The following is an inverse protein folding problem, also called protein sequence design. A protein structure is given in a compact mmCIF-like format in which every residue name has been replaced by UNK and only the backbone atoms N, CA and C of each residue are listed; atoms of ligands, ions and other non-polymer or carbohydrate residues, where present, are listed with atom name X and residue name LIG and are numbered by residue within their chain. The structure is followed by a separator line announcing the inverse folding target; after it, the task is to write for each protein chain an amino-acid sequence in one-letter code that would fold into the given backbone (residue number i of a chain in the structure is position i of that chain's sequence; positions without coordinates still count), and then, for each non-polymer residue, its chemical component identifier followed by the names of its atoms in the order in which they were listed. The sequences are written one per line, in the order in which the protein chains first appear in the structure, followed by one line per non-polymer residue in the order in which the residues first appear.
data_IF_555570758133
#
_entry.id   IF_555570758133
#
_cell.length_a   1.000
_cell.length_b   1.000
_cell.length_c   1.000
_cell.angle_alpha   90.00
_cell.angle_beta   90.00
_cell.angle_gamma   90.00
#
_symmetry.space_group_name_H-M   'P 1'
#
loop_
_entity.id
_entity.type
_entity.pdbx_description
1 polymer ?
#
# COMPACT_ATOMS: atom_id res chain seq x y z
N UNK A 1 -12.25 -16.06 12.42
CA UNK A 1 -13.49 -16.89 12.28
C UNK A 1 -11.84 -18.38 12.91
N UNK A 2 -12.64 -19.13 14.10
CA UNK A 2 -11.73 -20.37 14.80
C UNK A 2 -12.22 -21.29 13.66
N UNK A 3 -11.57 -21.93 12.93
CA UNK A 3 -11.77 -23.13 12.24
C UNK A 3 -10.27 -24.40 12.46
N UNK A 4 -10.68 -25.24 12.80
CA UNK A 4 -10.09 -26.39 13.44
C UNK A 4 -8.53 -25.76 13.94
N UNK A 5 -9.42 -25.20 15.12
CA UNK A 5 -8.62 -24.52 16.49
C UNK A 5 -7.76 -23.52 15.96
N UNK A 6 -7.71 -22.93 14.62
CA UNK A 6 -6.50 -22.15 14.36
C UNK A 6 -7.22 -20.61 13.87
N UNK A 7 -7.13 -19.82 14.70
CA UNK A 7 -7.91 -18.16 14.75
C UNK A 7 -7.54 -17.60 13.27
N UNK A 8 -7.74 -17.64 11.82
CA UNK A 8 -7.91 -16.93 10.91
C UNK A 8 -8.44 -16.01 10.70
N UNK A 9 -7.49 -15.08 10.14
CA UNK A 9 -8.21 -13.53 10.02
C UNK A 9 -9.24 -13.78 8.80
N UNK A 10 -10.66 -13.18 9.27
CA UNK A 10 -11.69 -12.90 8.22
C UNK A 10 -10.86 -11.45 7.40
N UNK A 11 -11.76 -12.07 6.66
CA UNK A 11 -11.56 -11.13 4.91
C UNK A 11 -12.65 -10.09 5.28
N UNK A 12 -11.92 -8.35 6.22
CA UNK A 12 -13.29 -7.48 6.35
C UNK A 12 -13.16 -6.91 5.51
N UNK A 13 -14.39 -6.68 5.99
CA UNK A 13 -15.50 -5.68 4.57
C UNK A 13 -15.52 -4.17 5.12
N UNK A 14 -14.75 -3.73 6.20
CA UNK A 14 -14.59 -2.71 6.70
C UNK A 14 -12.72 -2.45 6.91
N UNK A 15 -13.07 -0.99 7.89
CA UNK A 15 -11.71 -0.53 8.11
C UNK A 15 -11.48 -0.99 9.85
N UNK A 16 -10.54 -0.93 10.11
CA UNK A 16 -10.62 -0.86 12.00
C UNK A 16 -9.27 0.28 12.05
N UNK A 17 -9.40 0.92 13.33
CA UNK A 17 -8.32 2.15 13.22
C UNK A 17 -7.95 1.85 14.76
N UNK A 18 -6.65 1.04 15.01
CA UNK A 18 -6.04 0.74 15.86
C UNK A 18 -4.75 1.84 16.87
N UNK A 19 -4.74 1.88 17.76
CA UNK A 19 -3.74 2.52 18.21
C UNK A 19 -2.67 1.39 18.51
N UNK A 20 -0.90 2.31 18.78
CA UNK A 20 -0.08 1.33 18.56
C UNK A 20 -0.01 0.61 20.39
N UNK A 21 -1.06 0.42 21.08
CA UNK A 21 -1.01 -0.32 22.24
C UNK A 21 -1.66 -1.54 22.12
N UNK A 22 -0.90 -2.57 22.76
CA UNK A 22 -1.67 -4.27 22.92
C UNK A 22 -1.66 -3.95 23.79
N UNK A 23 -2.91 -4.91 24.11
CA UNK A 23 -3.46 -5.75 25.20
C UNK A 23 -3.48 -7.45 25.09
N UNK A 24 -4.01 -8.04 25.64
CA UNK A 24 -4.02 -9.58 25.36
C UNK A 24 -4.51 -10.24 24.71
N UNK A 25 -5.66 -9.66 23.70
CA UNK A 25 -6.39 -9.50 23.08
C UNK A 25 -6.00 -8.52 21.08
N UNK A 26 -4.84 -8.40 21.85
CA UNK A 26 -4.22 -7.87 20.27
C UNK A 26 -4.39 -5.91 20.36
N UNK A 27 -4.40 -5.29 18.94
CA UNK A 27 -4.05 -4.00 19.23
C UNK A 27 -5.18 -3.29 19.86
N UNK A 28 -5.41 -2.63 20.68
CA UNK A 28 -6.49 -1.86 20.90
C UNK A 28 -7.01 -0.38 19.88
N UNK A 29 -8.73 -0.82 19.99
CA UNK A 29 -8.91 0.24 19.03
C UNK A 29 -8.61 1.78 19.21
N UNK A 30 -8.53 2.44 18.33
CA UNK A 30 -8.33 3.87 18.67
C UNK A 30 -9.74 4.78 18.93
N UNK A 31 -9.30 5.80 19.45
CA UNK A 31 -11.07 6.42 19.82
C UNK A 31 -11.84 7.18 18.58
N UNK A 32 -10.99 7.37 17.74
CA UNK A 32 -11.53 7.73 15.93
C UNK A 32 -12.26 6.30 15.79
N UNK A 33 -12.06 5.29 15.85
CA UNK A 33 -12.55 4.31 15.31
C UNK A 33 -14.04 4.52 15.88
N UNK A 34 -14.28 4.27 16.62
CA UNK A 34 -16.12 4.48 17.45
C UNK A 34 -16.42 5.77 17.39
N UNK A 35 -15.86 6.16 16.69
CA UNK A 35 -15.94 7.91 16.27
C UNK A 35 -16.35 8.37 15.06
N UNK A 36 -15.96 7.55 14.21
CA UNK A 36 -16.53 7.47 12.50
C UNK A 36 -17.12 6.05 12.42
N UNK A 37 -17.23 5.28 12.85
CA UNK A 37 -18.51 4.04 13.31
C UNK A 37 -19.74 4.47 13.25
N UNK A 38 -19.84 5.64 14.41
CA UNK A 38 -21.42 6.29 14.78
C UNK A 38 -21.35 6.98 13.37
N UNK A 39 -21.01 7.47 12.72
CA UNK A 39 -21.34 8.57 11.54
C UNK A 39 -21.43 7.49 10.45
N UNK A 40 -20.55 6.11 10.15
CA UNK A 40 -20.89 4.98 9.50
C UNK A 40 -22.24 4.38 8.81
N UNK A 41 -22.19 4.59 7.69
CA UNK A 41 -23.74 3.77 7.24
C UNK A 41 -23.38 2.20 7.68
N UNK A 42 -24.76 1.96 8.88
CA UNK A 42 -24.79 0.56 9.84
C UNK A 42 -23.74 0.25 10.05
N UNK A 43 -22.94 1.62 11.08
CA UNK A 43 -22.05 1.02 11.69
C UNK A 43 -20.55 0.47 10.81
N UNK A 44 -20.41 0.46 9.54
CA UNK A 44 -19.62 -0.36 8.77
C UNK A 44 -18.43 0.88 8.30
N UNK A 45 -18.07 0.75 8.81
CA UNK A 45 -16.37 1.72 8.71
C UNK A 45 -15.45 1.33 7.32
N UNK A 46 -16.34 1.55 5.74
CA UNK A 46 -15.81 1.41 4.73
C UNK A 46 -15.24 2.78 3.75
N UNK A 47 -15.28 3.75 4.74
CA UNK A 47 -14.86 4.90 4.01
C UNK A 47 -13.96 5.55 5.43
N UNK A 48 -13.20 6.59 5.01
CA UNK A 48 -12.50 7.44 6.22
C UNK A 48 -11.62 8.79 5.33
N UNK A 49 -12.44 9.23 5.81
CA UNK A 49 -11.21 10.41 5.83
C UNK A 49 -10.12 11.26 5.91
N UNK A 50 -8.97 11.19 4.92
CA UNK A 50 -8.19 11.50 5.11
C UNK A 50 -7.08 12.52 4.14
N UNK A 51 -5.96 12.98 4.46
CA UNK A 51 -5.56 13.81 4.16
C UNK A 51 -3.86 13.68 3.91
N UNK A 52 -3.17 13.57 2.84
CA UNK A 52 -1.84 13.06 2.60
C UNK A 52 -0.63 14.29 3.27
N UNK A 53 0.54 13.42 3.83
CA UNK A 53 1.22 13.93 4.58
C UNK A 53 1.92 14.69 3.96
N UNK A 54 2.74 14.40 2.50
CA UNK A 54 3.30 14.95 1.66
C UNK A 54 2.79 15.33 0.48
N UNK A 55 3.46 15.98 -0.47
CA UNK A 55 3.17 15.98 -2.14
C UNK A 55 3.57 15.26 -2.54
N UNK A 56 4.94 14.60 -2.74
CA UNK A 56 5.50 13.20 -2.86
C UNK A 56 4.68 11.90 -2.77
N UNK A 57 3.75 11.27 -4.02
CA UNK A 57 3.55 10.20 -4.01
C UNK A 57 4.42 9.09 -2.98
N UNK A 58 5.23 8.88 -3.56
CA UNK A 58 6.22 7.75 -2.99
C UNK A 58 6.67 8.09 -1.63
N UNK A 59 6.65 9.60 -1.00
CA UNK A 59 6.74 9.21 0.52
C UNK A 59 5.62 9.16 1.27
N UNK A 60 4.17 8.80 0.70
CA UNK A 60 2.93 8.45 0.98
C UNK A 60 3.03 7.29 0.91
N UNK A 61 3.14 6.40 -0.47
CA UNK A 61 2.92 5.28 -0.16
C UNK A 61 3.83 4.71 -0.63
N UNK A 62 5.04 3.63 0.58
CA UNK A 62 5.82 2.74 -0.12
C UNK A 62 5.56 1.42 0.03
N UNK A 63 5.86 0.97 -1.03
CA UNK A 63 5.15 0.07 -1.68
C UNK A 63 6.92 -0.61 -2.60
N UNK A 64 7.16 -2.12 -1.59
CA UNK A 64 8.49 -2.65 -1.93
C UNK A 64 8.05 -4.37 -1.83
N UNK A 65 8.83 -5.39 -2.50
CA UNK A 65 8.61 -6.31 -2.35
C UNK A 65 9.80 -6.55 -1.06
N UNK A 66 8.85 -7.14 -0.02
CA UNK A 66 9.32 -7.76 1.29
C UNK A 66 9.73 -9.03 1.66
N UNK A 67 10.96 -9.65 2.19
CA UNK A 67 10.76 -10.90 3.07
C UNK A 67 10.95 -10.20 4.54
N UNK A 68 10.10 -11.07 5.17
CA UNK A 68 10.47 -10.92 6.83
C UNK A 68 10.97 -12.11 7.26
N UNK A 69 11.64 -11.79 8.65
CA UNK A 69 12.33 -12.84 9.35
C UNK A 69 11.28 -13.30 10.31
N UNK A 70 10.57 -14.55 10.06
CA UNK A 70 9.40 -15.08 10.88
C UNK A 70 9.30 -14.99 12.48
N UNK A 71 10.40 -15.33 13.19
CA UNK A 71 10.83 -14.92 14.46
C UNK A 71 10.85 -13.36 15.25
N UNK A 72 11.88 -12.73 14.41
CA UNK A 72 11.91 -11.46 15.15
C UNK A 72 10.91 -10.48 14.07
N UNK A 73 10.36 -10.59 13.20
CA UNK A 73 9.22 -9.65 12.51
C UNK A 73 10.06 -8.39 12.19
N UNK A 74 11.76 -8.82 11.72
CA UNK A 74 12.31 -7.90 10.86
C UNK A 74 12.20 -7.95 9.73
N UNK A 75 12.77 -7.18 8.40
CA UNK A 75 13.03 -7.18 7.47
C UNK A 75 14.14 -7.99 7.46
N UNK A 76 14.67 -8.98 6.28
CA UNK A 76 15.64 -9.83 5.89
C UNK A 76 16.35 -9.30 4.55
N UNK A 77 14.83 -8.79 3.86
CA UNK A 77 15.28 -8.07 2.39
C UNK A 77 14.00 -6.96 1.80
N UNK A 78 14.76 -6.40 1.44
CA UNK A 78 13.78 -5.40 0.77
C UNK A 78 13.97 -4.57 -0.41
N UNK A 79 13.60 -4.83 -2.22
CA UNK A 79 13.28 -4.89 -3.15
C UNK A 79 12.32 -3.94 -4.24
N UNK A 80 12.65 -3.97 -4.72
CA UNK A 80 12.25 -2.89 -5.99
C UNK A 80 11.20 -3.81 -7.25
N UNK A 81 12.30 -4.96 -7.39
CA UNK A 81 12.08 -5.86 -8.68
C UNK A 81 13.10 -5.73 -9.62
N UNK A 82 14.16 -4.65 -9.26
CA UNK A 82 15.54 -4.35 -9.82
C UNK A 82 16.78 -4.88 -8.91
N UNK A 83 16.81 -4.21 -8.01
CA UNK A 83 18.13 -4.11 -7.01
C UNK A 83 17.06 -4.30 -5.28
N UNK A 84 17.68 -5.00 -4.71
CA UNK A 84 17.53 -4.87 -3.02
C UNK A 84 18.45 -4.71 -2.41
N UNK A 85 18.67 -4.29 -1.17
CA UNK A 85 18.86 -4.17 0.48
C UNK A 85 18.46 -5.89 0.55
N UNK A 86 19.96 -6.48 1.43
CA UNK A 86 19.64 -7.52 1.93
C UNK A 86 20.71 -7.37 3.45
N UNK A 87 19.76 -7.88 4.76
CA UNK A 87 20.74 -8.27 5.64
C UNK A 87 21.19 -9.51 5.80
N UNK A 88 22.97 -8.84 5.71
CA UNK A 88 23.43 -10.41 5.68
C UNK A 88 24.74 -10.15 7.25
N UNK A 89 25.34 -11.41 7.54
CA UNK A 89 25.89 -11.43 8.38
C UNK A 89 26.98 -9.61 8.31
N UNK A 90 27.44 -9.64 7.38
CA UNK A 90 28.34 -8.10 7.62
C UNK A 90 27.74 -6.86 7.32
N UNK A 91 26.57 -6.67 6.97
CA UNK A 91 25.40 -5.54 7.38
C UNK A 91 24.51 -5.56 6.47
N UNK A 92 23.80 -4.45 5.92
CA UNK A 92 23.29 -4.53 4.91
C UNK A 92 23.54 -4.43 3.58
N UNK A 93 23.75 -5.06 2.17
CA UNK A 93 24.50 -5.36 0.88
C UNK A 93 22.66 -4.82 0.21
N UNK A 94 23.82 -4.20 -0.95
CA UNK A 94 22.99 -4.23 -1.60
C UNK A 94 23.24 -5.55 -3.35
N UNK A 95 21.87 -6.06 -3.81
CA UNK A 95 21.65 -7.26 -4.41
C UNK A 95 20.71 -6.90 -5.54
N UNK A 96 20.89 -7.60 -6.64
CA UNK A 96 19.95 -7.56 -7.69
C UNK A 96 18.60 -8.21 -6.98
N UNK A 97 17.54 -7.92 -7.83
CA UNK A 97 16.12 -8.34 -6.98
C UNK A 97 15.48 -8.66 -8.32
N UNK A 98 15.52 -10.00 -8.54
CA UNK A 98 14.66 -10.69 -9.43
C UNK A 98 12.90 -10.93 -9.76
N UNK A 99 12.63 -9.86 -8.39
CA UNK A 99 11.44 -9.96 -8.11
C UNK A 99 10.81 -11.43 -7.54
N UNK A 100 9.84 -11.71 -6.84
CA UNK A 100 9.36 -12.71 -5.94
C UNK A 100 9.41 -14.11 -6.98
N UNK A 101 9.07 -13.74 -7.73
CA UNK A 101 8.64 -14.98 -8.66
C UNK A 101 10.17 -15.51 -9.34
N UNK A 102 10.92 -15.21 -9.51
CA UNK A 102 12.28 -15.29 -9.85
C UNK A 102 13.32 -15.43 -8.49
N UNK A 103 12.70 -15.10 -7.40
CA UNK A 103 13.94 -15.14 -6.44
C UNK A 103 14.25 -16.60 -5.72
N UNK A 104 15.23 -16.90 -6.05
CA UNK A 104 15.08 -18.14 -4.88
C UNK A 104 14.84 -18.29 -3.36
N UNK A 105 15.22 -16.99 -2.92
CA UNK A 105 14.76 -16.97 -1.06
C UNK A 105 12.91 -16.50 -1.09
N UNK A 106 12.32 -16.36 -2.60
CA UNK A 106 11.09 -15.83 -2.24
C UNK A 106 9.88 -17.12 -2.27
N UNK A 107 10.89 -18.14 -2.45
CA UNK A 107 10.02 -19.71 -2.42
C UNK A 107 9.36 -19.70 -1.46
N UNK A 108 8.23 -20.75 -1.54
CA UNK A 108 6.91 -20.83 -0.75
C UNK A 108 6.02 -19.35 -0.15
N UNK A 109 6.18 -18.48 -0.66
CA UNK A 109 5.64 -16.88 -0.71
C UNK A 109 6.12 -16.27 0.70
N UNK A 110 6.89 -16.75 0.83
CA UNK A 110 7.77 -15.50 1.94
C UNK A 110 8.16 -14.23 1.93
N UNK A 111 8.18 -14.15 0.12
CA UNK A 111 8.53 -12.83 -0.39
C UNK A 111 7.19 -12.28 -1.27
N UNK A 112 6.71 -10.95 -0.70
CA UNK A 112 5.15 -10.60 -1.24
C UNK A 112 5.75 -8.78 -1.69
N UNK A 113 4.12 -8.20 -1.87
CA UNK A 113 4.74 -6.93 -2.14
C UNK A 113 4.21 -5.95 -0.64
N UNK A 114 5.03 -4.98 -0.03
CA UNK A 114 3.84 -4.72 1.23
C UNK A 114 4.11 -3.40 1.03
N UNK A 115 2.53 -2.90 1.18
CA UNK A 115 2.34 -1.38 0.49
C UNK A 115 2.34 -0.43 2.23
N UNK A 116 2.82 -0.05 2.61
CA UNK A 116 2.64 0.91 3.46
C UNK A 116 2.03 2.31 3.20
N UNK A 117 0.82 2.68 3.59
CA UNK A 117 0.30 4.33 3.05
C UNK A 117 0.33 5.31 4.11
N UNK A 118 1.20 6.35 4.33
CA UNK A 118 1.17 7.20 5.33
C UNK A 118 -0.36 8.04 5.46
N UNK A 119 -0.98 8.79 6.45
CA UNK A 119 -2.02 9.42 6.34
C UNK A 119 -2.21 9.92 7.58
N UNK A 120 -3.23 11.42 7.11
CA UNK A 120 -3.38 12.40 8.96
C UNK A 120 -4.79 11.60 8.61
N UNK A 121 -5.54 11.59 9.56
CA UNK A 121 -6.97 11.58 9.74
C UNK A 121 -7.55 12.92 9.98
N UNK A 122 -8.18 13.27 8.93
CA UNK A 122 -8.70 14.81 8.99
C UNK A 122 -9.07 15.13 10.46
N UNK A 123 -9.97 14.78 11.07
CA UNK A 123 -10.33 14.92 12.44
C UNK A 123 -9.80 15.07 13.77
N UNK A 124 -8.46 14.00 13.59
CA UNK A 124 -7.59 14.57 14.46
C UNK A 124 -6.35 14.87 14.39
N UNK A 125 -5.66 15.01 15.80
CA UNK A 125 -4.40 16.35 15.88
C UNK A 125 -3.90 16.46 14.50
N UNK A 126 -3.49 17.37 14.34
CA UNK A 126 -2.65 18.00 13.08
C UNK A 126 -1.14 16.94 13.15
N UNK A 127 -0.78 16.45 14.19
CA UNK A 127 0.26 15.16 14.64
C UNK A 127 0.29 14.10 14.22
N UNK A 128 -0.89 13.26 14.22
CA UNK A 128 -1.61 12.31 14.59
C UNK A 128 -1.03 11.42 13.08
N UNK A 129 -0.07 10.76 12.77
CA UNK A 129 -0.28 9.80 11.48
C UNK A 129 -0.34 8.50 11.81
N UNK A 130 -1.47 8.46 10.83
CA UNK A 130 -1.69 6.37 10.11
C UNK A 130 -1.11 6.13 9.67
N UNK A 131 -0.50 4.47 9.80
CA UNK A 131 -0.28 3.55 8.53
C UNK A 131 -1.15 2.74 8.14
N UNK A 132 -1.45 2.74 6.66
CA UNK A 132 -2.43 1.91 6.44
C UNK A 132 -1.73 0.62 6.06
N UNK A 133 -1.37 -0.53 6.23
CA UNK A 133 -0.67 -1.26 5.69
C UNK A 133 -1.64 -2.41 5.37
N UNK A 134 -1.05 -2.82 3.50
CA UNK A 134 -1.49 -4.11 2.70
C UNK A 134 -0.38 -4.54 1.85
N UNK A 135 -0.76 -6.06 1.71
CA UNK A 135 -0.45 -6.94 1.41
C UNK A 135 -0.64 -7.01 -0.47
N UNK A 136 -1.73 -6.63 -0.49
CA UNK A 136 -3.08 -7.06 -1.09
C UNK A 136 -2.29 -5.76 -2.62
N UNK A 137 -1.93 -6.54 -4.30
CA UNK A 137 -1.60 -6.06 -5.18
C UNK A 137 -2.32 -5.06 -5.53
N UNK A 138 -3.69 -5.13 -5.45
CA UNK A 138 -4.52 -4.38 -6.43
C UNK A 138 -4.70 -3.02 -5.38
N UNK A 139 -4.80 -3.25 -3.92
CA UNK A 139 -4.62 -2.05 -3.12
C UNK A 139 -3.25 -1.24 -3.77
N UNK A 140 -2.62 -2.03 -3.87
CA UNK A 140 -0.85 -0.67 -3.61
C UNK A 140 -1.30 -0.21 -5.18
N UNK A 141 -1.50 -1.20 -6.10
CA UNK A 141 -1.57 -0.67 -7.78
C UNK A 141 -2.58 0.95 -7.53
N UNK A 142 -3.60 0.64 -7.14
CA UNK A 142 -4.64 1.74 -7.63
C UNK A 142 -4.57 2.56 -6.47
N UNK A 143 -3.65 2.51 -5.41
CA UNK A 143 -3.46 3.54 -4.25
C UNK A 143 -2.55 4.46 -5.17
N UNK A 144 -1.21 3.82 -5.96
CA UNK A 144 -0.28 4.28 -6.32
C UNK A 144 -0.79 5.05 -7.71
N UNK A 145 -1.08 4.25 -8.43
CA UNK A 145 -2.26 5.59 -9.53
C UNK A 145 -2.95 6.75 -9.40
N UNK A 146 -3.83 6.43 -8.08
CA UNK A 146 -4.46 7.70 -7.64
C UNK A 146 -3.62 8.87 -6.84
N UNK A 147 -2.43 8.56 -6.23
CA UNK A 147 -1.67 9.23 -5.84
C UNK A 147 -0.64 10.26 -6.73
N UNK A 148 -0.72 9.02 -7.47
CA UNK A 148 0.25 10.23 -9.24
C UNK A 148 -0.91 10.82 -9.85
N UNK A 149 -2.32 10.26 -10.17
CA UNK A 149 -3.13 11.37 -10.52
C UNK A 149 -3.27 12.52 -10.11
N UNK A 150 -3.61 12.64 -8.84
CA UNK A 150 -3.89 13.42 -7.50
C UNK A 150 -2.81 14.52 -7.45
N UNK A 151 -1.35 13.53 -7.65
CA UNK A 151 -0.30 14.61 -7.34
C UNK A 151 -0.59 15.85 -8.43
N UNK A 152 0.11 14.76 -9.99
CA UNK A 152 -0.44 16.14 -11.15
C UNK A 152 -1.61 16.48 -11.23
N UNK A 153 -2.58 16.44 -11.17
CA UNK A 153 -4.17 17.35 -11.55
C UNK A 153 -3.96 17.98 -10.32
N UNK A 154 -3.66 18.12 -8.89
CA UNK A 154 -3.57 19.01 -8.39
C UNK A 154 -1.96 20.22 -8.69
N UNK A 155 -1.30 19.94 -9.68
CA UNK A 155 -0.13 20.20 -10.04
C UNK A 155 0.82 20.56 -8.36
N UNK A 156 0.82 19.28 -7.69
CA UNK A 156 1.71 18.94 -6.77
C UNK A 156 1.35 19.12 -5.26
N UNK A 157 -0.22 19.56 -4.99
CA UNK A 157 -0.35 20.20 -3.93
C UNK A 157 -1.27 18.61 -3.20
N UNK A 158 -0.54 17.78 -3.54
CA UNK A 158 -1.45 16.68 -2.92
C UNK A 158 -1.69 16.48 -1.41
N UNK A 159 -0.76 16.83 -0.62
CA UNK A 159 -0.97 17.32 1.41
C UNK A 159 -2.71 18.22 1.33
N UNK A 160 -2.64 18.67 0.24
CA UNK A 160 -3.64 19.55 0.70
C UNK A 160 -5.28 19.29 -0.10
N UNK A 161 -5.11 18.10 -0.72
CA UNK A 161 -6.44 17.63 -1.32
C UNK A 161 -7.49 17.43 0.07
N UNK A 162 -8.36 17.56 -0.18
CA UNK A 162 -9.48 16.48 0.63
C UNK A 162 -10.00 15.08 -0.16
N UNK A 163 -9.05 14.27 0.67
CA UNK A 163 -9.33 12.88 0.28
C UNK A 163 -9.92 11.90 0.81
N UNK A 164 -10.46 10.54 0.69
CA UNK A 164 -10.62 9.26 1.38
C UNK A 164 -10.55 8.30 0.72
N UNK A 165 -10.11 7.48 1.97
CA UNK A 165 -9.90 6.31 1.54
C UNK A 165 -11.32 5.55 1.56
N UNK A 166 -11.42 4.37 0.48
CA UNK A 166 -12.58 3.82 0.07
C UNK A 166 -12.14 2.34 0.00
N UNK A 167 -13.05 1.64 0.89
CA UNK A 167 -12.68 0.00 0.44
C UNK A 167 -13.95 -0.07 -0.40
N UNK A 168 -13.39 -1.31 -1.67
CA UNK A 168 -14.25 -1.21 -2.86
C UNK A 168 -14.10 -2.61 -2.51
N UNK A 169 -15.23 -3.55 -3.09
CA UNK A 169 -15.43 -4.84 -3.14
C UNK A 169 -15.45 -5.26 -4.45
N UNK A 170 -14.63 -6.19 -5.08
CA UNK A 170 -14.84 -6.71 -6.76
C UNK A 170 -15.08 -7.95 -6.79
N UNK A 171 -15.89 -8.46 -7.23
CA UNK A 171 -15.88 -10.16 -7.86
C UNK A 171 -15.74 -10.70 -9.20
N UNK A 172 -15.00 -11.69 -9.00
CA UNK A 172 -14.73 -12.33 -10.46
C UNK A 172 -15.35 -13.69 -10.73
N UNK A 173 -15.44 -14.65 -11.61
CA UNK A 173 -15.69 -15.79 -12.01
C UNK A 173 -14.64 -16.41 -11.03
N UNK A 174 -13.54 -16.04 -11.34
CA UNK A 174 -12.25 -16.71 -10.78
C UNK A 174 -12.31 -16.94 -9.24
N UNK A 175 -12.54 -15.69 -8.54
CA UNK A 175 -13.05 -15.46 -7.13
C UNK A 175 -14.29 -16.26 -6.34
N UNK A 176 -14.84 -17.43 -7.39
CA UNK A 176 -15.56 -17.99 -7.02
C UNK A 176 -16.94 -16.83 -6.90
N UNK A 177 -17.02 -15.78 -7.47
CA UNK A 177 -18.17 -14.34 -7.13
C UNK A 177 -17.85 -14.48 -5.68
N UNK A 178 -16.92 -14.56 -4.60
CA UNK A 178 -16.72 -14.15 -3.43
C UNK A 178 -16.04 -13.00 -3.98
N UNK A 179 -16.31 -11.93 -3.18
CA UNK A 179 -15.80 -10.46 -2.80
C UNK A 179 -14.44 -10.46 -2.38
N UNK A 180 -13.82 -9.84 -3.11
CA UNK A 180 -12.58 -9.38 -2.55
C UNK A 180 -12.07 -7.94 -2.76
N UNK A 181 -11.81 -7.70 -1.38
CA UNK A 181 -12.06 -6.27 -1.18
C UNK A 181 -10.57 -5.39 -1.43
N UNK A 182 -10.90 -4.24 -1.65
CA UNK A 182 -9.48 -3.06 -1.79
C UNK A 182 -9.53 -2.33 -1.83
N UNK A 183 -8.51 -1.30 -1.15
CA UNK A 183 -8.89 0.19 -1.28
C UNK A 183 -8.35 1.01 -1.88
N UNK A 184 -8.97 1.91 -2.06
CA UNK A 184 -9.05 2.76 -3.36
C UNK A 184 -8.81 4.32 -2.62
N UNK A 185 -8.22 5.19 -3.29
CA UNK A 185 -8.21 6.81 -2.73
C UNK A 185 -9.37 7.95 -3.68
N UNK A 186 -10.14 8.24 -3.20
CA UNK A 186 -10.99 8.92 -3.74
C UNK A 186 -10.86 10.24 -3.41
N UNK A 187 -11.91 11.15 -3.98
CA UNK A 187 -11.73 12.73 -3.38
C UNK A 187 -13.66 12.53 -2.37
N UNK A 188 -13.31 13.11 -1.12
CA UNK A 188 -14.19 13.56 -0.57
C UNK A 188 -15.59 13.55 -1.12
N UNK A 189 -16.79 12.60 -0.74
CA UNK A 189 -18.27 12.76 -1.05
C UNK A 189 -18.27 14.32 -1.35
N UNK A 190 -19.29 14.01 -2.39
CA UNK A 190 -20.06 15.50 -2.64
C UNK A 190 -18.90 17.16 -3.26
N UNK A 191 -17.70 16.74 -3.81
CA UNK A 191 -16.56 17.62 -3.74
C UNK A 191 -16.04 17.28 -5.51
N UNK A 192 -16.41 17.64 -6.78
CA UNK A 192 -15.83 17.62 -7.79
C UNK A 192 -13.89 17.97 -7.90
N UNK A 193 -13.39 17.48 -8.79
CA UNK A 193 -12.05 17.72 -9.00
C UNK A 193 -11.42 19.13 -8.63
N UNK A 194 -12.57 19.91 -9.85
CA UNK A 194 -12.32 21.32 -9.58
C UNK A 194 -12.03 21.76 -8.27
N UNK A 195 -13.54 21.89 -7.48
CA UNK A 195 -13.25 22.16 -6.23
C UNK A 195 -12.47 21.58 -5.00
N UNK A 196 -12.16 20.23 -5.27
CA UNK A 196 -11.11 19.63 -4.71
C UNK A 196 -9.81 20.40 -4.84
N UNK A 197 -9.48 20.84 -6.24
CA UNK A 197 -7.88 21.72 -6.74
C UNK A 197 -8.25 23.41 -5.82
N UNK A 198 -9.26 23.88 -5.64
CA UNK A 198 -9.53 25.04 -5.17
C UNK A 198 -9.37 24.91 -3.92
N UNK A 199 -10.11 24.24 -2.76
CA UNK A 199 -9.51 23.70 -1.49
C UNK A 199 -8.04 23.83 -1.40
N UNK A 200 -7.37 23.07 -2.34
CA UNK A 200 -6.15 22.50 -1.96
C UNK A 200 -5.34 23.84 -2.37
N UNK A 201 -5.47 25.08 -3.30
CA UNK A 201 -4.70 25.95 -3.26
C UNK A 201 -5.01 26.93 -2.02
N UNK A 202 -6.36 26.69 -1.43
CA UNK A 202 -6.51 27.67 -0.66
C UNK A 202 -5.55 27.46 0.86
N UNK A 203 -5.78 25.94 0.36
CA UNK A 203 -4.96 25.29 2.30
C UNK A 203 -3.62 25.50 2.18
N UNK A 204 -3.25 25.42 1.05
CA UNK A 204 -1.68 25.77 0.54
C UNK A 204 -1.43 27.15 0.69
N UNK A 205 -1.94 28.25 0.20
CA UNK A 205 -1.99 29.36 0.72
C UNK A 205 -2.01 29.84 2.01
N UNK A 206 -2.87 29.40 2.91
CA UNK A 206 -2.76 29.28 4.42
C UNK A 206 -1.34 29.28 4.81
N UNK A 207 -1.36 28.01 4.49
CA UNK A 207 0.16 26.76 5.16
C UNK A 207 1.08 27.89 5.05
N UNK A 208 1.56 28.33 3.67
CA UNK A 208 2.75 29.29 3.45
C UNK A 208 2.53 30.51 4.25
N UNK A 209 1.53 31.21 4.52
CA UNK A 209 1.60 32.34 4.85
C UNK A 209 1.45 31.71 6.65
N UNK A 210 1.66 31.11 7.42
CA UNK A 210 1.49 30.63 8.65
C UNK A 210 2.91 29.90 8.93
N UNK A 211 3.64 30.11 7.54
CA UNK A 211 5.54 29.77 7.73
C UNK A 211 5.48 28.05 7.37
N UNK A 212 4.44 27.91 7.06
CA UNK A 212 4.98 25.85 6.49
C UNK A 212 5.49 25.45 5.73
N UNK A 213 6.65 25.02 5.42
CA UNK A 213 7.27 24.52 4.52
C UNK A 213 7.62 23.23 4.25
N UNK A 214 6.18 23.06 2.84
CA UNK A 214 6.08 21.53 3.05
C UNK A 214 7.20 21.03 2.42
N UNK A 215 7.87 21.61 1.08
CA UNK A 215 9.42 21.37 0.37
C UNK A 215 10.09 20.75 1.41
N UNK A 216 10.57 21.65 2.53
CA UNK A 216 11.20 21.08 3.15
C UNK A 216 10.93 19.86 4.11
N UNK A 217 9.44 19.59 4.49
CA UNK A 217 9.09 18.63 5.08
C UNK A 217 9.42 16.67 4.10
N UNK A 218 9.12 17.53 2.76
CA UNK A 218 9.25 16.20 1.89
C UNK A 218 10.78 15.75 1.69
N UNK A 219 11.90 16.72 1.96
CA UNK A 219 12.79 16.49 1.79
C UNK A 219 13.21 15.25 2.66
N UNK A 220 12.92 16.13 4.40
CA UNK A 220 13.35 15.78 5.52
C UNK A 220 13.08 14.06 5.08
N UNK A 221 12.04 13.77 5.45
CA UNK A 221 10.93 13.00 5.21
C UNK A 221 11.90 11.68 4.11
N UNK A 222 12.10 12.07 2.98
CA UNK A 222 13.07 10.81 2.30
C UNK A 222 14.42 10.87 3.03
N UNK A 223 15.30 11.40 3.65
CA UNK A 223 16.48 10.86 4.03
C UNK A 223 16.12 10.66 5.16
N UNK A 224 15.03 10.27 6.17
CA UNK A 224 14.53 9.65 7.42
C UNK A 224 14.02 8.47 6.99
N UNK A 225 13.31 8.55 5.95
CA UNK A 225 12.19 7.69 5.71
C UNK A 225 13.73 6.10 4.56
N UNK A 226 14.32 7.19 4.33
CA UNK A 226 15.85 6.15 3.58
C UNK A 226 16.74 5.39 4.60
N UNK A 227 16.96 6.12 5.85
CA UNK A 227 17.64 5.49 6.96
C UNK A 227 16.72 4.14 7.79
N UNK A 228 15.79 5.16 8.04
CA UNK A 228 15.33 4.00 8.68
C UNK A 228 14.23 2.51 8.04
N UNK A 229 14.76 2.36 6.75
CA UNK A 229 14.36 1.07 6.26
C UNK A 229 14.30 -0.37 6.78
N UNK A 230 14.87 -0.51 7.39
CA UNK A 230 15.23 -2.00 8.23
C UNK A 230 15.07 -2.14 9.89
N UNK A 231 14.24 -0.53 10.43
CA UNK A 231 14.19 -0.40 11.68
C UNK A 231 12.17 -0.84 11.52
N UNK A 232 12.03 -1.50 12.20
CA UNK A 232 10.94 -2.05 12.90
C UNK A 232 10.97 -2.06 14.05
N UNK A 233 9.86 -1.45 14.73
CA UNK A 233 10.04 -1.97 16.43
C UNK A 233 9.52 -3.84 16.66
N UNK A 234 10.23 -4.00 17.02
CA UNK A 234 9.94 -5.55 17.59
C UNK A 234 8.29 -6.10 17.53
N UNK A 235 7.50 -5.02 18.64
CA UNK A 235 6.44 -5.31 18.56
C UNK A 235 5.56 -5.25 17.50
N UNK A 236 5.72 -3.65 16.76
CA UNK A 236 4.99 -4.63 15.41
C UNK A 236 5.43 -4.95 14.53
N UNK A 237 6.17 -5.52 14.27
CA UNK A 237 7.18 -6.84 13.50
C UNK A 237 6.07 -8.35 13.94
N UNK A 238 5.63 -8.48 14.86
CA UNK A 238 4.82 -9.75 14.76
C UNK A 238 3.68 -9.90 14.32
N UNK A 239 2.98 -8.04 14.51
CA UNK A 239 1.42 -8.20 13.83
C UNK A 239 1.79 -8.01 12.31
N UNK A 240 2.81 -7.65 11.86
CA UNK A 240 3.21 -7.20 10.77
C UNK A 240 3.02 -8.74 10.28
N UNK A 241 3.57 -9.78 10.70
CA UNK A 241 4.27 -10.99 10.36
C UNK A 241 2.67 -12.01 10.17
N UNK A 242 2.20 -11.24 11.22
CA UNK A 242 0.21 -12.63 11.05
C UNK A 242 -0.17 -11.88 9.98
N UNK A 243 -0.22 -11.19 9.37
CA UNK A 243 -1.02 -10.55 8.57
C UNK A 243 -0.08 -10.78 7.09
N UNK A 244 1.33 -10.93 7.28
CA UNK A 244 1.93 -10.88 5.83
C UNK A 244 1.93 -12.36 5.71
N UNK A 245 1.62 -13.42 6.51
CA UNK A 245 1.96 -14.85 6.15
C UNK A 245 0.92 -15.59 6.51
N UNK A 246 -0.29 -15.04 6.92
CA UNK A 246 -1.76 -15.43 6.74
C UNK A 246 -2.03 -16.27 5.95
N UNK A 247 -2.14 -17.92 6.14
CA UNK A 247 -2.59 -19.08 4.93
C UNK A 247 -3.54 -18.97 4.01
N UNK A 248 -4.50 -17.87 4.17
CA UNK A 248 -5.43 -17.43 3.08
C UNK A 248 -5.09 -16.53 1.86
N UNK A 249 -3.40 -16.39 2.06
CA UNK A 249 -2.51 -15.43 0.82
C UNK A 249 -2.01 -16.52 0.18
N UNK A 250 -1.91 -18.05 0.48
CA UNK A 250 -1.46 -19.05 -0.07
C UNK A 250 -2.61 -19.31 -1.41
N UNK A 251 -3.62 -19.17 -1.37
CA UNK A 251 -4.80 -20.21 -2.36
C UNK A 251 -5.01 -19.02 -3.42
N UNK A 252 -5.06 -18.02 -3.39
CA UNK A 252 -5.13 -16.80 -4.35
C UNK A 252 -3.89 -17.09 -5.30
N UNK A 253 -2.54 -16.73 -4.61
CA UNK A 253 -1.58 -16.32 -6.27
C UNK A 253 -0.62 -17.79 -6.89
N UNK A 254 -1.20 -19.23 -6.27
CA UNK A 254 -0.63 -20.30 -7.19
C UNK A 254 -1.44 -20.93 -8.25
N UNK A 255 -2.68 -20.06 -8.64
CA UNK A 255 -3.54 -20.06 -9.39
C UNK A 255 -3.54 -19.39 -10.83
N UNK A 256 -2.24 -18.49 -10.64
CA UNK A 256 -2.00 -17.61 -11.60
C UNK A 256 -1.07 -18.30 -12.63
N UNK A 257 -0.15 -19.45 -12.05
CA UNK A 257 1.35 -19.62 -12.69
C UNK A 257 0.40 -20.58 -13.52
N UNK A 258 -0.44 -21.75 -14.08
CA UNK A 258 -0.89 -22.84 -14.29
C UNK A 258 -1.51 -22.37 -15.44
N UNK A 259 -2.28 -21.53 -15.70
CA UNK A 259 -2.80 -21.00 -16.94
C UNK A 259 -2.56 -20.87 -18.82
N UNK A 260 -0.98 -20.75 -18.79
CA UNK A 260 -0.18 -20.82 -19.89
C UNK A 260 0.69 -22.35 -20.04
N UNK A 261 0.21 -23.19 -20.21
CA UNK A 261 0.70 -24.09 -21.00
C UNK A 261 -0.26 -25.17 -21.84
N UNK A 262 -0.57 -24.74 -23.10
CA UNK A 262 -1.01 -25.99 -24.20
C UNK A 262 -1.74 -24.45 -25.28
N UNK A 263 -1.14 -24.11 -26.64
CA UNK A 263 -0.85 -25.08 -27.47
C UNK A 263 -0.05 -23.52 -28.60
N UNK A 264 0.83 -24.67 -29.23
CA UNK A 264 0.71 -24.12 -31.04
C UNK A 264 2.41 -22.68 -30.68
N UNK A 265 3.29 -24.14 -31.83
CA UNK A 265 4.66 -23.31 -31.83
C UNK A 265 4.59 -22.11 -32.80
N UNK A 266 4.82 -20.86 -33.11
CA UNK A 266 5.39 -20.02 -34.17
C UNK A 266 6.44 -19.34 -33.13
N UNK A 267 7.32 -19.13 -33.96
CA UNK A 267 9.02 -18.55 -34.19
C UNK A 267 9.04 -17.33 -34.15
N UNK A 268 9.13 -16.19 -33.05
CA UNK A 268 9.47 -15.22 -33.38
C UNK A 268 10.51 -14.63 -32.16
N UNK A 269 11.64 -13.86 -32.66
CA UNK A 269 12.54 -13.43 -32.53
C UNK A 269 12.70 -13.02 -30.74
N UNK A 270 13.18 -13.18 -29.94
CA UNK A 270 13.38 -12.62 -28.78
C UNK A 270 13.50 -11.03 -29.02
N UNK A 271 13.31 -10.36 -28.24
CA UNK A 271 13.71 -8.55 -28.31
C UNK A 271 14.79 -8.49 -26.93
N UNK A 272 15.47 -8.01 -27.06
CA UNK A 272 16.69 -8.20 -25.38
C UNK A 272 16.20 -6.75 -24.52
N UNK A 273 16.24 -7.39 -23.47
CA UNK A 273 15.92 -6.42 -22.27
C UNK A 273 16.37 -5.27 -22.06
N UNK A 274 15.61 -4.42 -22.41
CA UNK A 274 15.89 -2.80 -22.01
C UNK A 274 16.03 -2.73 -20.00
N UNK A 275 17.16 -1.79 -20.43
CA UNK A 275 17.26 -1.49 -18.93
C UNK A 275 16.47 -0.54 -18.10
N UNK A 276 15.98 -0.57 -16.86
CA UNK A 276 15.99 0.71 -15.84
C UNK A 276 14.86 1.22 -16.10
N UNK A 277 13.54 0.06 -15.05
CA UNK A 277 12.70 0.94 -14.56
C UNK A 277 11.83 0.25 -13.80
N UNK A 278 12.01 0.51 -12.00
CA UNK A 278 11.54 0.13 -11.39
C UNK A 278 9.88 -0.32 -10.87
N UNK A 279 9.93 -0.84 -10.12
CA UNK A 279 8.69 -1.52 -9.36
C UNK A 279 7.74 -0.48 -9.50
N UNK A 280 7.55 0.61 -9.74
CA UNK A 280 6.35 1.93 -9.72
C UNK A 280 6.45 1.75 -10.91
N UNK A 281 7.41 2.01 -12.14
CA UNK A 281 7.13 2.23 -13.50
C UNK A 281 6.29 0.61 -13.81
N UNK A 282 6.92 -0.30 -13.96
CA UNK A 282 6.14 -1.47 -14.24
C UNK A 282 4.42 -1.44 -14.07
N UNK A 283 4.32 -1.34 -12.53
CA UNK A 283 2.97 -0.72 -11.97
C UNK A 283 2.09 0.06 -13.24
N UNK A 284 2.96 1.61 -13.57
CA UNK A 284 2.67 2.50 -14.42
C UNK A 284 2.77 1.68 -15.81
N UNK A 285 3.23 1.08 -16.22
CA UNK A 285 3.05 0.57 -17.93
C UNK A 285 2.01 -0.07 -17.48
N UNK A 286 1.74 -0.96 -16.80
CA UNK A 286 0.37 -2.08 -17.17
C UNK A 286 -0.66 -1.18 -16.69
N UNK A 287 -0.46 0.00 -16.31
CA UNK A 287 -1.90 0.71 -16.87
C UNK A 287 -1.81 1.56 -18.08
N UNK A 288 -1.04 1.63 -18.86
CA UNK A 288 -0.58 2.22 -19.62
C UNK A 288 -1.34 1.08 -21.27
N UNK A 289 -0.82 -0.26 -20.91
CA UNK A 289 -0.84 -0.73 -21.46
C UNK A 289 -2.79 -1.63 -21.44
N UNK A 290 -3.46 -1.22 -20.83
CA UNK A 290 -5.11 -1.32 -21.00
C UNK A 290 -5.50 -0.59 -20.69
N UNK A 291 -5.18 1.01 -21.16
CA UNK A 291 -6.39 2.18 -21.73
C UNK A 291 -6.14 1.57 -23.52
N UNK A 292 -5.32 1.05 -24.10
CA UNK A 292 -5.51 0.49 -25.62
C UNK A 292 -6.79 -0.24 -26.23
N UNK A 293 -7.60 -0.90 -24.97
CA UNK A 293 -8.72 -2.24 -25.27
C UNK A 293 -9.99 -1.42 -25.69
N UNK A 294 -10.07 -0.25 -25.29
CA UNK A 294 -11.62 0.54 -25.90
C UNK A 294 -11.84 0.98 -26.91
N UNK A 295 -11.90 0.98 -27.98
CA UNK A 295 -12.60 1.15 -29.17
C UNK A 295 -13.07 0.26 -29.69
#
# INVERSE_FOLDING_TARGET
IEKNGKRLPEKDDQFTITSQIQNNDGLVKHPLDEQLRAKAPNQKLRIIPVRMIFNDPELNLRAEYTLFDRQTGRPVCIGNGETCQRQTSQGIEQHPCPSPDLCQLAQGGNCKPFGRLHVNLDESDELGTFIFRTTGFNSIRTLAARLSYYHAASNGLLSCLPLQLTLRGKSTTQSYRTPVYYVDLTLRDGINLQQAIQIAKEIDQQSKQAGFNQTALDQIARQGFSNAQFEINSEEGLDVIEEFYSDENQETDTQHAQAETTTTARTKTKPQPNQGEGFVQDIQKGLQGSVRAVN
#
